data_IF_497108743324
#
_entry.id   IF_497108743324
#
_cell.length_a   1.000
_cell.length_b   1.000
_cell.length_c   1.000
_cell.angle_alpha   90.00
_cell.angle_beta   90.00
_cell.angle_gamma   90.00
#
_symmetry.space_group_name_H-M   'P 1'
#
loop_
_entity.id
_entity.type
_entity.pdbx_description
1 polymer ?
#
# COMPACT_ATOMS: atom_id res chain seq x y z
N UNK A 1 8.04 -16.51 7.62
CA UNK A 1 6.87 -15.31 6.97
C UNK A 1 7.81 -14.39 7.17
N UNK A 2 8.31 -13.86 8.07
CA UNK A 2 9.68 -12.73 7.57
C UNK A 2 10.33 -12.50 6.38
N UNK A 3 10.89 -14.27 6.59
CA UNK A 3 11.16 -14.16 5.16
C UNK A 3 10.83 -14.21 3.77
N UNK A 4 9.43 -13.97 3.88
CA UNK A 4 8.97 -14.50 2.31
C UNK A 4 8.76 -12.60 2.03
N UNK A 5 8.76 -11.76 3.07
CA UNK A 5 9.04 -10.34 2.46
C UNK A 5 10.19 -10.33 2.29
N UNK A 6 11.60 -10.51 2.53
CA UNK A 6 12.88 -10.54 2.37
C UNK A 6 13.15 -11.06 1.18
N UNK A 7 12.64 -12.26 0.68
CA UNK A 7 12.64 -12.78 -0.81
C UNK A 7 11.82 -12.27 -1.76
N UNK A 8 10.74 -11.52 -1.67
CA UNK A 8 10.06 -10.84 -2.62
C UNK A 8 10.97 -9.25 -2.79
N UNK A 9 11.37 -9.16 -1.74
CA UNK A 9 12.11 -7.61 -2.23
C UNK A 9 14.06 -8.01 -2.81
N UNK A 10 14.20 -9.17 -1.97
CA UNK A 10 15.42 -9.50 -3.19
C UNK A 10 15.56 -10.32 -4.15
N UNK A 11 14.38 -11.26 -4.91
CA UNK A 11 14.76 -12.08 -5.75
C UNK A 11 13.78 -11.01 -6.75
N UNK A 12 13.26 -10.65 -6.64
CA UNK A 12 12.29 -9.18 -7.84
C UNK A 12 13.24 -8.21 -8.13
N UNK A 13 14.43 -7.64 -7.39
CA UNK A 13 15.21 -6.46 -7.83
C UNK A 13 16.50 -7.15 -8.47
N UNK A 14 17.51 -8.06 -8.08
CA UNK A 14 18.65 -8.70 -8.56
C UNK A 14 18.11 -9.46 -9.66
N UNK A 15 17.16 -10.54 -9.43
CA UNK A 15 17.15 -11.89 -10.72
C UNK A 15 16.56 -11.36 -11.89
N UNK A 16 15.85 -10.40 -11.84
CA UNK A 16 14.81 -10.02 -13.26
C UNK A 16 16.22 -9.68 -13.98
N UNK A 17 16.96 -8.50 -13.06
CA UNK A 17 18.13 -7.69 -13.80
C UNK A 17 19.15 -8.45 -14.01
N UNK A 18 19.52 -9.86 -13.79
CA UNK A 18 20.41 -10.77 -13.98
C UNK A 18 19.89 -11.66 -15.43
N UNK A 19 18.62 -11.92 -15.89
CA UNK A 19 17.81 -13.00 -16.64
C UNK A 19 17.74 -12.42 -18.44
N UNK A 20 19.09 -11.38 -18.46
CA UNK A 20 18.79 -11.07 -19.89
C UNK A 20 20.13 -12.66 -20.59
N UNK A 21 19.29 -12.94 -21.26
CA UNK A 21 19.92 -14.21 -21.93
C UNK A 21 20.53 -15.99 -21.38
N UNK A 22 19.10 -16.29 -21.08
CA UNK A 22 19.44 -18.02 -20.35
C UNK A 22 18.58 -18.48 -19.84
N UNK A 23 17.04 -18.80 -20.85
CA UNK A 23 16.24 -19.93 -20.71
C UNK A 23 15.58 -19.70 -19.94
N UNK A 24 14.26 -20.67 -20.76
CA UNK A 24 13.33 -21.34 -20.29
C UNK A 24 13.22 -21.75 -19.15
N UNK A 25 14.19 -22.73 -18.87
CA UNK A 25 13.84 -23.46 -17.23
C UNK A 25 13.93 -22.55 -16.16
N UNK A 26 14.90 -21.56 -15.61
CA UNK A 26 15.34 -20.67 -15.27
C UNK A 26 13.88 -20.16 -14.58
N UNK A 27 13.27 -19.34 -15.85
CA UNK A 27 11.68 -18.34 -16.16
C UNK A 27 10.99 -19.51 -15.58
N UNK A 28 11.00 -20.74 -15.98
CA UNK A 28 9.68 -21.30 -15.43
C UNK A 28 9.76 -21.70 -14.10
N UNK A 29 11.31 -21.67 -13.15
CA UNK A 29 10.97 -21.77 -11.88
C UNK A 29 10.49 -20.74 -11.03
N UNK A 30 11.45 -19.77 -11.80
CA UNK A 30 10.38 -18.39 -11.14
C UNK A 30 9.06 -18.42 -11.17
N UNK A 31 8.36 -18.22 -12.46
CA UNK A 31 7.16 -18.32 -11.99
C UNK A 31 6.41 -19.49 -11.55
N UNK A 32 6.51 -20.56 -11.77
CA UNK A 32 6.20 -21.38 -10.54
C UNK A 32 6.70 -21.10 -8.97
N UNK A 33 7.59 -20.44 -8.61
CA UNK A 33 8.00 -19.96 -6.86
C UNK A 33 6.81 -18.80 -7.02
N UNK A 34 6.65 -17.81 -7.48
CA UNK A 34 5.82 -16.86 -7.94
C UNK A 34 4.16 -17.23 -7.34
N UNK A 35 4.25 -17.94 -8.41
CA UNK A 35 2.86 -18.50 -8.16
C UNK A 35 2.72 -19.36 -7.12
N UNK A 36 3.15 -20.22 -6.49
CA UNK A 36 3.01 -20.62 -4.89
C UNK A 36 2.89 -20.10 -4.13
N UNK A 37 3.88 -18.81 -3.70
CA UNK A 37 3.61 -17.61 -3.15
C UNK A 37 2.61 -16.78 -2.98
N UNK A 38 2.11 -16.83 -4.72
CA UNK A 38 0.48 -15.87 -4.67
C UNK A 38 -0.51 -16.73 -3.99
N UNK A 39 -0.53 -17.85 -4.17
CA UNK A 39 -1.68 -18.95 -4.20
C UNK A 39 -1.45 -18.98 -2.33
N UNK A 40 -0.17 -18.82 -1.58
CA UNK A 40 -0.58 -18.95 -0.12
C UNK A 40 -0.61 -18.18 0.24
N UNK A 41 -0.60 -16.93 0.18
CA UNK A 41 -1.04 -15.37 0.17
C UNK A 41 -2.44 -15.41 0.46
N UNK A 42 -2.82 -15.85 -0.90
CA UNK A 42 -4.67 -15.63 -1.13
C UNK A 42 -4.88 -16.76 -0.40
N UNK A 43 -4.63 -17.88 -0.17
CA UNK A 43 -5.36 -19.22 0.45
C UNK A 43 -5.22 -18.45 2.51
N UNK A 44 -3.77 -17.97 2.77
CA UNK A 44 -4.29 -16.99 4.28
C UNK A 44 -5.52 -15.88 4.37
N UNK A 45 -5.70 -15.07 3.39
CA UNK A 45 -6.16 -13.85 3.49
C UNK A 45 -7.69 -14.64 3.17
N UNK A 46 -8.30 -15.42 1.90
CA UNK A 46 -9.54 -15.84 2.51
C UNK A 46 -9.78 -16.60 3.44
N UNK A 47 -9.06 -17.23 4.37
CA UNK A 47 -9.78 -17.90 5.82
C UNK A 47 -10.55 -16.00 6.69
N UNK A 48 -10.27 -15.29 5.89
CA UNK A 48 -10.71 -14.03 6.93
C UNK A 48 -12.08 -13.24 5.79
N UNK A 49 -11.40 -13.16 4.47
CA UNK A 49 -11.92 -12.63 3.65
C UNK A 49 -13.14 -13.30 2.78
N UNK A 50 -13.88 -13.47 3.09
CA UNK A 50 -14.93 -14.68 2.15
C UNK A 50 -15.47 -14.02 0.67
N UNK A 51 -15.81 -14.77 -0.13
CA UNK A 51 -16.05 -14.11 -1.44
C UNK A 51 -14.65 -13.42 -2.27
N UNK A 52 -15.45 -12.15 -3.05
CA UNK A 52 -14.41 -11.41 -3.55
C UNK A 52 -12.99 -12.11 -4.33
N UNK A 53 -12.79 -13.14 -4.64
CA UNK A 53 -11.70 -13.81 -5.16
C UNK A 53 -11.40 -13.33 -5.83
N UNK A 54 -11.22 -12.54 -7.12
CA UNK A 54 -11.22 -11.80 -8.38
C UNK A 54 -10.16 -10.74 -7.43
N UNK A 55 -11.36 -9.91 -6.75
CA UNK A 55 -10.30 -8.66 -6.11
C UNK A 55 -8.92 -9.03 -4.87
N UNK A 56 -9.48 -10.41 -4.54
CA UNK A 56 -8.02 -10.58 -3.55
C UNK A 56 -7.33 -11.32 -4.32
N UNK A 57 -7.09 -11.37 -5.27
CA UNK A 57 -6.53 -11.60 -6.40
C UNK A 57 -5.53 -10.89 -7.41
N UNK A 58 -6.43 -9.82 -7.59
CA UNK A 58 -5.79 -8.08 -7.73
C UNK A 58 -5.14 -7.76 -6.82
N UNK A 59 -5.56 -7.56 -5.78
CA UNK A 59 -4.71 -7.05 -4.33
C UNK A 59 -3.28 -7.77 -4.46
N UNK A 60 -3.67 -9.25 -4.50
CA UNK A 60 -2.25 -9.99 -4.32
C UNK A 60 -1.04 -9.71 -5.68
N UNK A 61 -1.25 -9.33 -6.84
CA UNK A 61 -0.77 -9.60 -8.03
C UNK A 61 0.07 -7.51 -7.49
N UNK A 62 -1.11 -6.87 -6.82
CA UNK A 62 -0.29 -5.44 -6.57
C UNK A 62 0.33 -5.26 -5.68
N UNK A 63 0.18 -6.15 -4.30
CA UNK A 63 1.27 -6.43 -3.41
C UNK A 63 2.37 -6.97 -3.59
N UNK A 64 2.62 -8.29 -4.71
CA UNK A 64 3.60 -8.87 -4.92
C UNK A 64 4.24 -8.21 -6.05
N UNK A 65 4.16 -7.16 -6.17
CA UNK A 65 4.65 -6.32 -7.51
C UNK A 65 5.21 -4.84 -7.03
N UNK A 66 4.85 -4.96 -5.20
CA UNK A 66 5.04 -3.65 -4.96
C UNK A 66 4.10 -2.23 -5.38
N UNK A 67 3.10 -2.50 -5.68
CA UNK A 67 1.91 -1.22 -6.66
C UNK A 67 1.08 -1.21 -5.62
N UNK A 68 0.38 -0.02 -6.19
CA UNK A 68 -0.45 0.99 -4.86
C UNK A 68 -1.44 0.17 -5.44
N UNK A 69 -2.57 0.66 -5.22
CA UNK A 69 -3.92 1.00 -5.85
C UNK A 69 -4.67 1.76 -5.27
N UNK A 70 -6.29 2.16 -5.85
CA UNK A 70 -6.75 2.79 -5.45
C UNK A 70 -8.37 2.43 -5.91
N UNK A 71 -8.74 1.99 -4.66
CA UNK A 71 -10.13 1.47 -4.23
C UNK A 71 -11.23 3.05 -4.63
N UNK A 72 -12.33 2.47 -5.59
CA UNK A 72 -13.33 3.49 -5.63
C UNK A 72 -14.53 2.76 -5.03
N UNK A 73 -14.76 2.69 -4.27
CA UNK A 73 -15.82 2.32 -3.64
C UNK A 73 -17.13 3.44 -2.33
N UNK A 74 -17.96 2.94 -2.32
CA UNK A 74 -18.74 3.66 -1.04
C UNK A 74 -17.95 2.83 0.35
N UNK A 75 -18.32 3.60 1.63
CA UNK A 75 -17.65 3.15 2.80
C UNK A 75 -18.56 1.90 3.32
N UNK A 76 -17.78 1.16 3.95
CA UNK A 76 -18.08 0.37 4.80
C UNK A 76 -18.17 -1.59 4.12
N UNK A 77 -17.11 -1.12 2.70
CA UNK A 77 -17.00 -2.73 2.44
C UNK A 77 -15.70 -3.22 2.59
N UNK A 78 -15.06 -2.88 3.67
CA UNK A 78 -14.85 -4.08 3.97
C UNK A 78 -12.94 -3.90 3.87
N UNK A 79 -12.53 -2.61 3.69
CA UNK A 79 -11.56 -2.35 2.98
C UNK A 79 -10.44 -2.23 3.94
N UNK A 80 -10.82 -1.72 5.19
CA UNK A 80 -9.89 -2.06 6.33
C UNK A 80 -9.43 -3.18 6.64
N UNK A 81 -10.49 -4.28 6.96
CA UNK A 81 -9.82 -5.52 6.90
C UNK A 81 -9.57 -6.44 6.23
N UNK A 82 -9.83 -5.97 4.43
CA UNK A 82 -8.89 -6.59 3.64
C UNK A 82 -7.20 -6.10 3.91
N UNK A 83 -6.75 -4.87 4.39
CA UNK A 83 -5.98 -4.44 4.14
C UNK A 83 -4.94 -4.94 5.26
N UNK A 84 -5.51 -4.56 6.52
CA UNK A 84 -5.46 -5.07 7.83
C UNK A 84 -4.75 -7.14 7.51
N UNK A 85 -5.74 -7.78 6.94
CA UNK A 85 -5.53 -9.08 6.62
C UNK A 85 -4.14 -9.88 5.73
N UNK A 86 -3.82 -8.52 5.01
CA UNK A 86 -2.89 -8.70 3.73
C UNK A 86 -1.73 -8.30 4.68
N UNK A 87 -1.38 -6.90 4.86
CA UNK A 87 -0.37 -6.81 6.32
C UNK A 87 -0.44 -8.05 6.80
N UNK A 88 -0.82 -8.50 7.76
CA UNK A 88 -0.79 -10.11 8.95
C UNK A 88 -0.19 -11.05 8.09
N UNK A 89 -1.28 -11.83 7.16
CA UNK A 89 -0.51 -12.30 6.16
C UNK A 89 0.93 -12.70 6.10
N UNK A 90 1.13 -11.28 5.64
CA UNK A 90 2.69 -10.83 4.99
C UNK A 90 3.82 -10.59 6.16
N UNK A 91 3.36 -10.98 7.54
CA UNK A 91 3.76 -10.33 8.82
C UNK A 91 4.41 -8.94 8.52
N UNK A 92 3.69 -7.72 8.01
CA UNK A 92 3.74 -6.21 7.63
C UNK A 92 3.08 -5.46 8.74
N UNK A 93 3.96 -4.29 9.27
CA UNK A 93 3.14 -3.22 9.44
C UNK A 93 2.31 -2.62 8.97
N UNK A 94 0.94 -2.86 9.29
CA UNK A 94 -0.30 -1.81 8.97
C UNK A 94 -0.83 -0.59 9.52
N UNK A 95 -1.00 0.53 8.97
CA UNK A 95 -1.35 1.42 8.96
C UNK A 95 -2.64 2.06 8.33
N UNK A 96 -3.84 2.43 9.07
CA UNK A 96 -4.79 3.25 8.25
C UNK A 96 -4.89 5.00 8.86
N UNK A 97 -4.85 5.92 7.64
CA UNK A 97 -5.34 7.13 7.90
C UNK A 97 -6.41 7.66 7.39
N UNK A 98 -6.96 8.44 7.85
CA UNK A 98 -7.97 9.12 7.44
C UNK A 98 -7.77 10.41 6.85
N UNK A 99 -7.54 10.72 5.86
CA UNK A 99 -7.89 11.89 4.82
C UNK A 99 -8.81 12.52 4.96
N UNK A 100 -8.42 13.73 5.98
CA UNK A 100 -9.70 15.05 6.21
C UNK A 100 -9.03 16.56 5.96
N UNK A 101 -10.53 17.35 5.84
CA UNK A 101 -9.20 18.81 5.08
C UNK A 101 -8.31 19.15 5.83
N UNK A 102 -8.37 19.07 7.07
CA UNK A 102 -7.66 19.60 7.88
C UNK A 102 -6.40 18.73 8.21
N UNK A 103 -6.05 17.82 7.66
CA UNK A 103 -4.64 16.70 7.62
C UNK A 103 -3.55 17.51 7.04
N UNK A 104 -2.30 17.83 7.79
CA UNK A 104 -1.54 18.33 7.07
C UNK A 104 -0.57 17.17 6.98
N UNK A 105 0.73 17.53 5.69
CA UNK A 105 1.57 16.34 5.50
C UNK A 105 2.62 16.02 6.79
N UNK A 106 2.43 16.70 7.91
CA UNK A 106 3.20 16.53 8.89
C UNK A 106 2.56 15.04 9.39
N UNK A 107 1.29 15.39 9.66
CA UNK A 107 0.29 14.21 10.37
C UNK A 107 0.87 12.74 9.60
N UNK A 108 1.24 12.60 8.39
CA UNK A 108 1.17 11.05 7.81
C UNK A 108 2.46 11.25 7.37
N UNK A 109 3.50 12.41 7.46
CA UNK A 109 4.77 11.81 7.40
C UNK A 109 5.30 11.89 8.73
N UNK A 110 5.12 12.79 9.82
CA UNK A 110 5.98 12.65 11.41
C UNK A 110 6.38 14.03 11.40
N UNK A 111 7.25 14.03 12.15
CA UNK A 111 7.96 15.49 12.34
C UNK A 111 9.08 15.11 13.88
N UNK A 112 9.94 16.11 14.02
CA UNK A 112 10.90 16.32 15.23
C UNK A 112 10.51 16.46 16.13
N UNK A 113 10.45 16.38 17.29
CA UNK A 113 10.11 16.62 17.95
C UNK A 113 11.44 16.41 19.71
N UNK A 114 11.46 17.86 20.30
CA UNK A 114 12.53 18.12 21.38
C UNK A 114 12.05 17.02 22.33
N UNK A 115 13.31 16.15 22.86
CA UNK A 115 13.39 15.15 23.83
C UNK A 115 13.68 15.63 25.24
N UNK A 116 12.84 16.17 26.11
CA UNK A 116 13.73 16.74 27.19
C UNK A 116 14.90 15.46 27.98
N UNK A 117 14.05 14.82 27.71
CA UNK A 117 15.24 13.73 28.57
C UNK A 117 16.62 13.61 27.77
N UNK A 118 16.88 13.61 26.91
CA UNK A 118 18.31 13.30 26.25
C UNK A 118 18.92 14.86 25.34
N UNK A 119 17.74 15.82 25.68
CA UNK A 119 18.22 17.20 25.25
C UNK A 119 18.61 17.23 23.55
N UNK A 120 17.39 16.19 22.80
CA UNK A 120 17.99 15.84 21.15
C UNK A 120 16.54 16.23 20.41
N UNK A 121 16.21 16.40 19.15
CA UNK A 121 15.06 16.63 18.89
C UNK A 121 15.12 15.06 18.08
N UNK A 122 14.27 14.54 18.30
CA UNK A 122 13.97 12.55 17.87
C UNK A 122 12.66 13.18 16.80
N UNK A 123 12.75 12.22 15.53
CA UNK A 123 11.42 11.94 14.74
C UNK A 123 10.66 11.16 15.57
N UNK A 124 9.87 11.45 15.42
CA UNK A 124 8.32 11.08 15.41
C UNK A 124 8.20 10.73 13.94
N UNK A 125 8.00 8.95 14.22
CA UNK A 125 7.67 8.76 12.59
C UNK A 125 6.12 8.65 12.48
N UNK A 126 5.68 9.38 11.35
CA UNK A 126 4.33 9.49 10.65
C UNK A 126 3.78 7.76 10.24
N UNK A 127 2.41 7.90 9.80
CA UNK A 127 1.72 6.40 9.62
C UNK A 127 2.53 6.32 8.04
N UNK A 128 3.24 6.90 7.42
CA UNK A 128 4.00 6.76 6.50
C UNK A 128 4.96 5.55 6.29
N UNK A 129 5.63 5.66 7.87
CA UNK A 129 6.22 4.75 8.07
C UNK A 129 6.19 2.99 8.26
N UNK A 130 5.21 2.72 7.32
CA UNK A 130 4.76 1.27 7.71
C UNK A 130 5.21 0.40 6.37
N UNK A 131 4.85 -0.73 6.38
CA UNK A 131 4.78 -1.45 4.66
C UNK A 131 3.32 -1.23 3.94
N UNK A 132 1.88 -1.58 4.59
CA UNK A 132 0.93 -1.11 3.89
C UNK A 132 0.19 -0.05 4.86
N UNK A 133 -0.13 0.82 3.92
CA UNK A 133 -1.09 1.82 4.15
C UNK A 133 -2.46 1.95 3.94
N UNK A 134 -3.12 2.29 4.46
CA UNK A 134 -4.71 2.46 3.96
C UNK A 134 -5.00 3.71 4.24
N UNK A 135 -4.73 4.69 2.62
CA UNK A 135 -5.25 5.72 3.03
C UNK A 135 -6.51 6.04 2.27
N UNK A 136 -7.32 5.95 3.35
CA UNK A 136 -8.92 6.17 3.78
C UNK A 136 -9.33 7.60 2.99
N UNK A 137 -10.21 7.73 1.93
CA UNK A 137 -10.75 8.99 1.49
C UNK A 137 -9.85 10.55 1.33
N UNK A 138 -8.87 9.35 0.23
CA UNK A 138 -7.98 10.41 -0.10
C UNK A 138 -8.23 11.98 -0.89
N UNK A 139 -9.58 11.86 -1.59
CA UNK A 139 -9.63 13.19 -2.13
C UNK A 139 -10.11 13.84 -1.60
N UNK A 140 -10.47 13.83 -0.01
CA UNK A 140 -10.84 14.74 1.10
C UNK A 140 -9.65 15.92 1.82
N UNK A 141 -8.46 15.50 1.26
CA UNK A 141 -7.70 15.40 1.97
C UNK A 141 -6.84 17.03 1.14
N UNK A 142 -6.16 18.13 1.51
CA UNK A 142 -5.73 19.26 0.79
C UNK A 142 -4.59 18.53 -0.11
N UNK A 143 -4.57 19.20 -1.39
CA UNK A 143 -3.57 19.23 -2.51
C UNK A 143 -2.02 18.95 -1.65
N UNK A 144 -1.77 19.58 -1.00
CA UNK A 144 -0.23 18.95 -0.16
C UNK A 144 0.12 17.96 0.63
N UNK A 145 -1.54 17.76 1.12
CA UNK A 145 -1.32 16.18 1.80
C UNK A 145 -1.13 14.78 0.79
N UNK A 146 -1.68 15.42 -0.11
CA UNK A 146 -1.79 14.36 -1.11
C UNK A 146 -0.53 13.94 -1.81
N UNK A 147 -0.08 15.60 -2.23
CA UNK A 147 1.37 15.46 -2.82
C UNK A 147 2.18 14.81 -2.08
N UNK A 148 2.56 14.81 -0.67
CA UNK A 148 3.08 14.18 -0.19
C UNK A 148 3.07 12.40 0.29
N UNK A 149 2.05 12.49 0.15
CA UNK A 149 1.65 10.87 0.39
C UNK A 149 1.99 10.31 -1.23
N UNK A 150 1.67 11.13 -2.57
CA UNK A 150 1.99 10.28 -3.68
C UNK A 150 3.49 10.61 -4.36
N UNK A 151 4.28 11.29 -3.53
CA UNK A 151 5.68 11.69 -3.12
C UNK A 151 6.16 10.33 -3.15
N UNK A 152 6.01 10.26 -1.38
CA UNK A 152 6.18 8.95 -0.71
C UNK A 152 6.14 7.25 -1.97
N UNK A 153 5.27 7.36 -1.93
CA UNK A 153 4.67 6.38 -3.07
C UNK A 153 5.34 5.65 -4.60
N UNK A 154 5.78 7.22 -5.03
CA UNK A 154 6.68 7.03 -6.03
C UNK A 154 8.49 7.04 -5.56
N UNK A 155 8.78 7.45 -4.38
CA UNK A 155 10.32 7.54 -4.18
C UNK A 155 10.38 6.38 -2.76
N UNK A 156 9.27 6.20 -2.66
CA UNK A 156 10.01 5.00 -1.51
C UNK A 156 10.61 5.62 -0.14
N UNK A 157 10.58 6.84 -0.18
CA UNK A 157 11.14 7.54 0.97
C UNK A 157 10.19 8.89 1.34
N UNK A 158 10.78 9.50 2.51
CA UNK A 158 10.00 11.29 3.05
C UNK A 158 10.86 12.44 3.24
N UNK A 159 11.28 13.06 2.70
CA UNK A 159 11.81 14.27 3.69
C UNK A 159 11.25 14.80 4.34
N UNK A 160 11.90 14.79 5.59
CA UNK A 160 11.38 15.88 7.27
C UNK A 160 12.29 17.10 7.74
N UNK A 161 12.17 17.99 7.75
CA UNK A 161 13.18 19.17 7.58
C UNK A 161 14.13 19.14 7.05
N UNK A 162 14.83 19.00 5.75
CA UNK A 162 15.82 18.69 4.73
C UNK A 162 16.18 17.42 5.40
N UNK A 163 15.86 16.40 6.36
CA UNK A 163 16.29 15.22 6.06
C UNK A 163 15.81 14.01 5.66
N UNK A 164 16.40 13.49 4.65
CA UNK A 164 15.82 12.12 4.12
C UNK A 164 15.67 10.68 4.70
N UNK A 165 14.23 10.04 4.73
CA UNK A 165 14.31 8.78 5.51
C UNK A 165 13.79 7.80 4.62
N UNK A 166 14.01 6.41 4.32
CA UNK A 166 13.80 5.39 3.47
C UNK A 166 12.50 4.90 4.13
N UNK A 167 11.63 4.71 3.34
CA UNK A 167 10.43 3.87 4.07
C UNK A 167 10.49 2.59 4.15
N UNK A 168 9.87 1.60 5.19
CA UNK A 168 10.46 0.09 5.24
C UNK A 168 9.61 -0.26 3.50
N UNK A 169 10.07 -1.51 3.59
CA UNK A 169 10.01 -2.36 2.26
C UNK A 169 9.74 -3.28 2.59
N UNK A 170 8.38 -4.41 1.88
CA UNK A 170 7.86 -3.46 0.87
C UNK A 170 7.02 -1.98 1.14
N UNK A 171 6.45 -1.40 0.51
CA UNK A 171 5.67 -0.03 1.22
C UNK A 171 4.49 -0.34 -0.14
N UNK A 172 3.34 -0.54 0.59
CA UNK A 172 2.22 -0.49 -0.30
C UNK A 172 1.29 0.23 -0.24
N UNK A 173 0.44 1.29 -1.03
CA UNK A 173 -0.56 2.03 -0.42
C UNK A 173 -1.86 1.87 -1.14
N UNK A 174 -2.85 1.22 -0.18
CA UNK A 174 -4.35 1.04 -0.47
C UNK A 174 -5.16 2.18 -0.11
N UNK A 175 -5.19 3.15 -1.47
CA UNK A 175 -5.80 4.63 -1.53
C UNK A 175 -7.11 4.52 -1.57
N UNK A 176 -8.56 5.02 -0.77
CA UNK A 176 -9.71 4.75 -1.09
C UNK A 176 -10.09 6.40 -1.70
N UNK A 177 -10.88 6.48 -2.67
CA UNK A 177 -11.84 7.52 -2.83
C UNK A 177 -13.40 7.27 -3.09
N UNK A 178 -14.25 8.21 -2.18
CA UNK A 178 -15.57 7.72 -2.63
C UNK A 178 -15.98 8.81 -4.36
N UNK A 179 -16.67 8.28 -4.91
CA UNK A 179 -16.76 8.48 -6.12
C UNK A 179 -18.18 9.42 -6.27
N UNK A 180 -18.64 9.66 -5.29
CA UNK A 180 -20.15 10.18 -5.20
C UNK A 180 -19.80 11.59 -3.81
N UNK A 181 -19.07 11.38 -3.14
CA UNK A 181 -18.85 12.98 -2.47
C UNK A 181 -18.20 14.18 -3.54
N UNK A 182 -18.57 14.55 -3.52
CA UNK A 182 -18.49 16.37 -4.72
C UNK A 182 -17.65 16.86 -3.82
N UNK A 183 -18.83 17.18 -2.87
CA UNK A 183 -18.69 18.45 -2.00
C UNK A 183 -17.66 18.53 -1.13
N UNK A 184 -16.52 19.65 -0.86
CA UNK A 184 -15.72 19.62 -0.04
C UNK A 184 -14.43 18.42 -0.64
N UNK A 185 -14.44 18.33 -1.86
CA UNK A 185 -13.39 17.11 -2.21
C UNK A 185 -12.32 17.82 -3.14
N UNK A 186 -10.82 17.06 -2.99
CA UNK A 186 -10.18 17.73 -3.96
C UNK A 186 -10.00 16.19 -5.29
N UNK A 187 -10.41 16.40 -6.31
CA UNK A 187 -9.87 14.90 -7.21
C UNK A 187 -8.64 14.81 -7.41
N UNK A 188 -8.28 14.07 -7.63
CA UNK A 188 -6.48 13.57 -7.95
C UNK A 188 -6.76 13.98 -9.55
N UNK A 189 -5.83 14.95 -10.00
CA UNK A 189 -5.55 14.90 -11.42
C UNK A 189 -5.27 13.54 -12.22
N UNK A 190 -5.47 13.23 -13.64
CA UNK A 190 -5.08 11.91 -14.33
C UNK A 190 -3.88 11.50 -13.77
N UNK A 191 -2.47 12.88 -13.54
CA UNK A 191 -1.04 12.90 -14.18
C UNK A 191 -0.42 11.89 -12.72
N UNK A 192 -1.39 12.15 -11.73
CA UNK A 192 -0.95 11.42 -10.51
C UNK A 192 -2.03 10.36 -9.60
N UNK A 193 -2.75 9.93 -10.76
CA UNK A 193 -3.42 8.47 -10.92
C UNK A 193 -2.56 7.55 -11.40
N UNK A 194 -1.78 7.66 -12.39
CA UNK A 194 -0.56 6.68 -12.97
C UNK A 194 0.41 6.16 -12.11
N UNK A 195 0.69 6.55 -10.78
CA UNK A 195 1.14 6.21 -9.69
C UNK A 195 0.46 4.95 -9.03
N UNK A 196 -0.74 4.90 -9.34
CA UNK A 196 -1.37 3.73 -8.96
C UNK A 196 -1.32 2.58 -9.72
N UNK A 197 -1.04 1.36 -9.54
CA UNK A 197 -0.87 0.44 -10.52
C UNK A 197 -1.58 -0.16 -10.91
N UNK A 198 -3.18 0.03 -10.41
CA UNK A 198 -4.32 -0.70 -10.56
C UNK A 198 -5.09 0.25 -9.67
N UNK A 199 -6.52 0.73 -10.33
CA UNK A 199 -7.56 1.33 -9.82
C UNK A 199 -8.81 0.10 -9.78
N UNK A 200 -9.77 -0.22 -9.04
CA UNK A 200 -10.58 -1.27 -8.83
C UNK A 200 -11.63 -0.89 -7.33
N UNK A 201 -12.91 -1.51 -7.51
CA UNK A 201 -13.95 -1.41 -6.97
C UNK A 201 -13.78 -2.67 -6.32
N UNK A 202 -14.10 -2.69 -5.14
CA UNK A 202 -14.33 -4.13 -4.58
C UNK A 202 -15.64 -4.48 -4.55
N UNK A 203 -16.78 -3.64 -5.01
CA UNK A 203 -17.87 -4.03 -4.96
C UNK A 203 -19.40 -4.66 -3.70
N UNK A 204 -20.40 -4.57 -3.52
CA UNK A 204 -21.19 -5.09 -2.95
C UNK A 204 -20.39 -7.10 -3.35
N UNK A 205 -20.74 -7.60 -2.06
CA UNK A 205 -21.09 -9.12 -2.44
C UNK A 205 -21.76 -9.42 -3.10
N UNK A 206 -22.13 -10.63 -3.45
CA UNK A 206 -22.87 -11.30 -4.40
C UNK A 206 -24.27 -12.00 -3.75
N UNK A 207 -25.39 -12.11 -3.75
CA UNK A 207 -26.55 -12.48 -3.02
C UNK A 207 -26.20 -13.99 -2.72
N UNK A 208 -25.05 -14.60 -2.87
CA UNK A 208 -24.85 -16.56 -2.58
C UNK A 208 -23.37 -16.22 -2.00
N UNK A 209 -23.31 -14.80 -1.51
CA UNK A 209 -22.31 -14.56 -0.58
C UNK A 209 -22.37 -14.30 0.64
N UNK A 210 -23.64 -13.66 0.84
CA UNK A 210 -24.38 -13.14 2.26
C UNK A 210 -24.75 -14.44 2.77
#
# INVERSE_FOLDING_TARGET
>A
MAYLVKLIGLTMSTEFAAAGGGGDSRTKDLIATVSAIANSLMGEVAKVIIGKNENLRRVTVCVLSNGNILLEDFPGLGKTMLSNTFAKALGCKFKRVQFTPDLLPSDIMGTYMFDQKDGEFKLRAGPLFSNILLADEINRAPPKTQAALLEAMEEKQVTIEGVTHKLPAPFVVLATQNPVEQEGTYPLPEAQMDRFLMKMSMGYPDRAEE
#
